data_IF_541125780228
#
_entry.id   IF_541125780228
#
_cell.length_a   1.000
_cell.length_b   1.000
_cell.length_c   1.000
_cell.angle_alpha   90.00
_cell.angle_beta   90.00
_cell.angle_gamma   90.00
#
_symmetry.space_group_name_H-M   'P 1'
#
loop_
_entity.id
_entity.type
_entity.pdbx_description
1 polymer ?
#
# COMPACT_ATOMS: atom_id res chain seq x y z
N UNK A 1 5.94 -3.69 2.05
CA UNK A 1 5.93 -2.67 2.76
C UNK A 1 6.85 -2.72 4.16
N UNK A 2 7.20 -2.02 4.03
CA UNK A 2 8.11 -1.79 5.93
C UNK A 2 7.08 -1.84 7.21
N UNK A 3 7.38 -2.41 7.99
CA UNK A 3 6.25 -2.47 9.11
C UNK A 3 6.53 -1.30 9.66
N UNK A 4 5.83 -0.90 10.42
CA UNK A 4 5.38 0.43 11.54
C UNK A 4 6.89 0.53 12.19
N UNK A 5 7.39 -0.43 12.40
CA UNK A 5 8.92 -0.23 13.13
C UNK A 5 10.32 -0.09 11.98
N UNK A 6 9.86 -0.20 10.99
CA UNK A 6 10.67 -0.14 9.80
C UNK A 6 10.94 -1.82 9.84
N UNK A 7 11.03 -2.20 9.80
CA UNK A 7 11.48 -3.72 9.39
C UNK A 7 10.71 -4.84 8.25
N UNK A 8 10.60 -5.47 7.91
CA UNK A 8 9.46 -6.40 6.94
C UNK A 8 8.35 -6.28 7.35
N UNK A 9 7.59 -6.10 6.24
CA UNK A 9 6.07 -6.23 7.48
C UNK A 9 5.29 -7.46 6.49
N UNK A 10 4.20 -7.93 7.23
CA UNK A 10 2.87 -8.60 6.69
C UNK A 10 1.65 -8.05 6.82
N UNK A 11 0.73 -8.41 5.76
CA UNK A 11 -0.43 -7.70 6.03
C UNK A 11 -1.52 -8.58 5.45
N UNK A 12 -2.29 -9.32 6.57
CA UNK A 12 -3.65 -10.11 6.11
C UNK A 12 -4.92 -9.07 7.11
N UNK A 13 -6.22 -10.07 6.54
CA UNK A 13 -7.43 -9.72 6.94
C UNK A 13 -7.47 -10.74 7.78
N UNK A 14 -8.30 -10.64 8.51
CA UNK A 14 -8.99 -11.89 9.81
C UNK A 14 -10.47 -11.16 10.03
N UNK A 15 -11.51 -12.07 9.49
CA UNK A 15 -12.54 -11.57 9.53
C UNK A 15 -12.76 -10.23 8.98
N UNK A 16 -13.17 -9.18 9.47
CA UNK A 16 -13.57 -7.50 9.65
C UNK A 16 -12.14 -6.89 10.37
N UNK A 17 -10.95 -7.37 10.06
CA UNK A 17 -9.80 -6.04 10.78
C UNK A 17 -8.71 -6.53 9.89
N UNK A 18 -7.87 -5.85 9.34
CA UNK A 18 -6.98 -6.08 9.15
C UNK A 18 -5.48 -6.07 9.76
N UNK A 19 -4.93 -7.46 10.23
CA UNK A 19 -3.85 -6.72 10.50
C UNK A 19 -2.20 -6.79 10.13
N UNK A 20 -1.36 -6.16 10.78
CA UNK A 20 -0.19 -5.40 10.07
C UNK A 20 0.90 -6.52 11.06
N UNK A 21 1.41 -6.48 10.60
CA UNK A 21 2.32 -7.71 11.29
C UNK A 21 3.82 -6.82 11.42
N UNK A 22 5.05 -7.25 11.73
CA UNK A 22 6.33 -7.41 11.45
C UNK A 22 7.60 -8.65 12.07
N UNK A 23 8.50 -8.58 10.57
CA UNK A 23 8.68 -9.64 11.00
C UNK A 23 10.95 -9.51 11.99
N UNK A 24 10.54 -10.21 12.97
CA UNK A 24 11.55 -9.80 14.30
C UNK A 24 12.53 -11.03 13.85
N UNK A 25 13.82 -11.01 14.55
CA UNK A 25 14.28 -11.62 15.04
C UNK A 25 14.86 -12.25 16.57
N UNK A 26 14.55 -13.07 17.10
CA UNK A 26 14.50 -13.80 18.48
C UNK A 26 15.88 -13.33 18.98
N UNK A 27 16.43 -13.65 20.25
CA UNK A 27 17.93 -13.44 20.46
C UNK A 27 18.51 -15.01 20.72
N UNK A 28 17.80 -15.53 19.78
CA UNK A 28 18.39 -17.08 19.65
C UNK A 28 18.65 -16.95 18.04
N UNK A 29 17.93 -16.08 17.22
CA UNK A 29 18.61 -15.86 15.85
C UNK A 29 17.22 -16.18 15.09
N UNK A 30 15.80 -16.83 15.41
CA UNK A 30 14.98 -17.30 14.59
C UNK A 30 14.13 -16.13 14.42
N UNK A 31 13.82 -16.13 12.95
CA UNK A 31 12.92 -15.16 12.40
C UNK A 31 11.33 -15.82 12.90
N UNK A 32 10.54 -14.34 13.54
CA UNK A 32 8.60 -14.39 13.64
C UNK A 32 8.20 -13.69 13.28
N UNK A 33 6.95 -13.54 13.08
CA UNK A 33 6.09 -12.86 13.21
C UNK A 33 4.91 -12.17 14.45
N UNK A 34 5.90 -10.76 14.30
CA UNK A 34 4.62 -9.95 15.85
C UNK A 34 3.92 -9.00 15.43
N UNK A 35 2.46 -9.23 15.46
CA UNK A 35 1.62 -8.59 15.40
C UNK A 35 1.64 -6.89 15.70
N UNK A 36 1.81 -6.06 15.47
CA UNK A 36 2.26 -4.70 15.55
C UNK A 36 0.78 -3.81 15.79
N UNK A 37 -0.37 -4.28 14.74
CA UNK A 37 -1.70 -3.49 14.61
C UNK A 37 -2.76 -4.13 14.10
N UNK A 38 -3.88 -3.69 15.06
CA UNK A 38 -5.14 -4.22 14.41
C UNK A 38 -5.95 -3.30 13.56
N UNK A 39 -6.27 -2.92 12.21
CA UNK A 39 -7.29 -1.95 12.08
C UNK A 39 -8.73 -2.29 11.59
N UNK A 40 -9.34 -2.09 12.36
CA UNK A 40 -11.22 -2.18 12.37
C UNK A 40 -11.66 -1.69 10.89
N UNK A 41 -12.11 -2.54 9.92
CA UNK A 41 -11.92 -2.32 8.87
C UNK A 41 -13.74 -0.81 8.61
N UNK A 42 -14.40 -1.23 9.72
CA UNK A 42 -15.78 -0.82 9.90
C UNK A 42 -15.45 1.00 9.85
N UNK A 43 -14.27 1.27 11.05
CA UNK A 43 -13.67 2.49 10.95
C UNK A 43 -13.40 3.25 9.75
N UNK A 44 -12.86 2.58 8.94
CA UNK A 44 -12.39 3.21 7.65
C UNK A 44 -13.56 4.10 7.10
N UNK A 45 -12.73 5.52 6.73
CA UNK A 45 -13.86 5.83 6.21
C UNK A 45 -13.73 6.69 4.44
N UNK A 46 -14.92 6.07 3.55
CA UNK A 46 -14.22 6.58 2.13
C UNK A 46 -15.10 8.24 2.12
N UNK A 47 -14.08 9.15 2.21
CA UNK A 47 -14.32 10.74 1.79
C UNK A 47 -15.28 11.39 2.93
N UNK A 48 -15.10 10.70 3.97
CA UNK A 48 -15.31 10.97 5.43
C UNK A 48 -16.99 10.31 5.43
N UNK A 49 -17.28 9.16 4.92
CA UNK A 49 -18.64 8.57 4.99
C UNK A 49 -17.72 6.83 5.04
N UNK A 50 -18.42 6.62 6.45
CA UNK A 50 -18.22 5.23 6.80
C UNK A 50 -18.34 3.94 5.35
N UNK A 51 -17.68 3.50 5.29
CA UNK A 51 -17.76 2.32 4.08
C UNK A 51 -18.87 1.34 4.40
N UNK A 52 -19.55 0.98 5.93
CA UNK A 52 -20.86 0.03 5.58
C UNK A 52 -20.30 -1.41 5.04
N UNK A 53 -21.11 -2.30 4.52
CA UNK A 53 -20.85 -2.95 3.58
C UNK A 53 -19.94 -3.19 2.40
N UNK A 54 -18.81 -2.26 2.00
CA UNK A 54 -18.44 -2.06 0.88
C UNK A 54 -17.05 -2.78 0.63
N UNK A 55 -16.46 -3.12 2.16
CA UNK A 55 -15.32 -3.81 2.43
C UNK A 55 -15.57 -5.32 2.47
N UNK A 56 -16.62 -5.86 2.48
CA UNK A 56 -17.13 -6.99 3.20
C UNK A 56 -16.31 -8.26 2.26
N UNK A 57 -15.95 -9.11 2.46
CA UNK A 57 -14.66 -10.33 2.29
C UNK A 57 -13.92 -9.49 0.53
N UNK A 58 -13.22 -8.35 1.61
CA UNK A 58 -12.19 -7.95 0.64
C UNK A 58 -10.68 -8.89 1.04
N UNK A 59 -10.02 -8.75 -0.02
CA UNK A 59 -8.48 -9.00 0.25
C UNK A 59 -7.34 -8.47 -0.22
N UNK A 60 -6.06 -8.29 0.55
CA UNK A 60 -4.99 -7.35 0.41
C UNK A 60 -4.51 -7.88 -0.90
N UNK A 61 -4.05 -6.93 -1.60
CA UNK A 61 -3.86 -7.35 -3.01
C UNK A 61 -1.98 -6.96 -3.42
N UNK A 62 -2.48 -5.36 -2.56
CA UNK A 62 -0.55 -5.13 -3.06
C UNK A 62 -0.47 -4.02 -1.58
N UNK A 63 0.69 -3.72 -1.96
CA UNK A 63 1.42 -2.43 -1.08
C UNK A 63 2.60 -1.48 -1.16
N UNK A 64 2.68 -0.67 -0.98
CA UNK A 64 3.73 0.11 -2.11
C UNK A 64 4.96 0.07 -1.30
N UNK A 65 6.26 -0.14 -1.40
CA UNK A 65 7.38 -0.27 -0.54
C UNK A 65 7.80 1.10 0.12
N UNK A 66 8.02 1.73 -0.40
CA UNK A 66 7.78 3.19 0.80
C UNK A 66 6.85 4.44 0.97
N UNK A 67 5.77 3.65 0.80
CA UNK A 67 4.11 4.27 1.32
C UNK A 67 3.49 3.09 2.46
N UNK A 68 2.56 4.19 2.90
CA UNK A 68 1.72 3.74 4.38
C UNK A 68 1.17 3.29 3.39
N UNK A 69 0.89 2.83 2.04
CA UNK A 69 -0.67 2.28 1.53
C UNK A 69 -0.63 1.24 1.16
N UNK A 70 -1.95 0.32 1.46
CA UNK A 70 -2.05 -0.55 1.81
C UNK A 70 -3.48 -0.97 0.54
N UNK A 71 -3.62 -1.53 -0.13
CA UNK A 71 -4.61 -1.81 -1.74
C UNK A 71 -5.16 -2.76 -0.94
N UNK A 72 -6.79 -2.93 -1.24
CA UNK A 72 -7.65 -3.84 -0.99
C UNK A 72 -8.46 -4.22 -2.30
N UNK A 73 -8.89 -5.16 -2.20
CA UNK A 73 -10.43 -5.83 -3.59
C UNK A 73 -10.97 -6.52 -2.57
N UNK A 74 -11.95 -5.59 -2.98
CA UNK A 74 -13.56 -5.88 -2.69
C UNK A 74 -14.72 -5.86 -3.71
N UNK A 75 -15.92 -6.02 -3.42
CA UNK A 75 -17.25 -6.20 -4.71
C UNK A 75 -17.52 -5.25 -5.07
N UNK A 76 -17.22 -4.46 -4.30
CA UNK A 76 -17.52 -3.10 -5.05
C UNK A 76 -16.11 -2.15 -6.07
N UNK A 77 -15.09 -3.34 -5.67
CA UNK A 77 -13.75 -2.52 -6.82
C UNK A 77 -12.34 -2.72 -5.93
N UNK A 78 -11.50 -1.75 -6.02
CA UNK A 78 -10.30 -1.92 -5.76
C UNK A 78 -10.09 -0.03 -4.91
N UNK A 79 -9.62 -0.42 -3.56
CA UNK A 79 -9.33 0.37 -2.89
C UNK A 79 -7.99 0.58 -1.82
N UNK A 80 -7.51 1.66 -1.83
CA UNK A 80 -6.34 2.34 -1.25
C UNK A 80 -6.33 2.54 0.03
N UNK A 81 -6.10 2.47 1.32
CA UNK A 81 -6.10 2.36 2.75
C UNK A 81 -4.92 3.53 2.68
N UNK A 82 -4.88 4.83 2.83
CA UNK A 82 -3.41 5.48 4.39
C UNK A 82 -3.75 4.88 5.42
N UNK A 83 -2.89 4.38 5.63
CA UNK A 83 -2.81 3.78 7.36
C UNK A 83 -1.89 4.87 8.20
N UNK A 84 -1.81 5.86 7.97
CA UNK A 84 -1.90 7.52 9.00
C UNK A 84 -3.22 7.99 9.34
N UNK A 85 -4.00 8.54 7.43
CA UNK A 85 -5.00 9.11 7.90
C UNK A 85 -6.34 8.12 8.18
N UNK A 86 -6.30 6.57 8.18
CA UNK A 86 -7.23 5.72 7.99
C UNK A 86 -8.24 5.93 6.53
N UNK A 87 -7.88 6.66 6.09
CA UNK A 87 -8.94 7.04 5.05
C UNK A 87 -9.03 6.35 3.32
N UNK A 88 -9.79 5.96 2.93
CA UNK A 88 -10.37 4.82 1.96
C UNK A 88 -10.47 6.14 0.73
N UNK A 89 -9.75 5.55 0.03
CA UNK A 89 -9.95 5.92 -1.88
C UNK A 89 -9.95 4.67 -2.58
N UNK A 90 -11.47 5.24 -3.34
CA UNK A 90 -11.33 4.22 -4.49
C UNK A 90 -11.00 4.18 -5.66
N UNK A 91 -9.92 3.07 -6.41
CA UNK A 91 -9.21 3.54 -7.67
C UNK A 91 -9.64 2.71 -9.00
N UNK A 92 -10.28 1.47 -8.33
CA UNK A 92 -11.03 1.28 -9.44
C UNK A 92 -12.51 0.19 -9.33
N UNK A 93 -13.22 0.50 -9.89
CA UNK A 93 -14.38 0.23 -10.19
C UNK A 93 -14.64 -1.18 -10.51
N UNK A 94 -13.87 -1.96 -11.05
CA UNK A 94 -13.38 -3.56 -11.67
C UNK A 94 -12.78 -4.26 -10.26
N UNK A 95 -13.05 -5.50 -10.18
CA UNK A 95 -12.04 -6.68 -9.83
C UNK A 95 -11.52 -7.30 -10.70
N UNK A 96 -10.18 -7.96 -10.36
CA UNK A 96 -9.43 -8.49 -11.05
C UNK A 96 -8.15 -8.32 -11.82
N UNK A 97 -8.07 -6.84 -11.00
CA UNK A 97 -6.68 -6.36 -11.83
C UNK A 97 -5.38 -6.07 -11.27
N UNK A 98 -4.67 -6.45 -11.75
CA UNK A 98 -3.11 -6.86 -10.71
C UNK A 98 -3.12 -5.07 -10.48
N UNK A 99 -2.70 -4.73 -9.31
CA UNK A 99 -2.08 -3.83 -9.20
C UNK A 99 -0.52 -3.91 -8.53
N UNK A 100 0.45 -3.03 -9.15
CA UNK A 100 2.06 -2.93 -8.79
C UNK A 100 2.38 -1.66 -8.35
N UNK A 101 1.88 -1.04 -7.12
CA UNK A 101 2.34 0.10 -6.75
C UNK A 101 3.70 0.36 -6.96
N UNK A 102 4.20 1.18 -7.14
CA UNK A 102 5.79 1.87 -7.28
C UNK A 102 5.93 3.45 -7.07
N UNK A 103 7.10 3.32 -6.34
CA UNK A 103 7.26 4.79 -5.25
C UNK A 103 8.53 5.77 -6.31
N UNK A 104 9.21 5.02 -7.59
CA UNK A 104 10.04 5.20 -8.54
C UNK A 104 10.05 4.98 -9.69
N UNK A 105 10.18 5.33 -10.75
CA UNK A 105 11.10 5.06 -11.87
C UNK A 105 12.59 5.23 -12.40
N UNK A 106 13.05 3.93 -12.71
CA UNK A 106 14.73 4.63 -12.71
C UNK A 106 14.31 5.28 -14.18
N UNK A 107 14.72 6.79 -13.98
CA UNK A 107 14.72 7.10 -15.06
C UNK A 107 16.51 7.58 -15.45
N UNK A 108 17.04 6.82 -16.93
CA UNK A 108 18.27 7.24 -17.13
C UNK A 108 18.05 8.62 -17.51
N UNK A 109 18.98 9.43 -16.53
CA UNK A 109 19.23 10.35 -16.99
C UNK A 109 20.33 10.80 -18.36
N UNK A 110 19.41 10.89 -19.36
CA UNK A 110 19.81 11.94 -20.88
C UNK A 110 19.98 12.98 -20.29
N UNK A 111 21.06 13.63 -20.01
CA UNK A 111 21.37 14.61 -20.28
C UNK A 111 20.91 15.19 -21.32
N UNK A 112 20.06 15.92 -21.52
CA UNK A 112 19.46 16.69 -22.80
C UNK A 112 20.43 17.89 -22.87
N UNK A 113 21.41 17.31 -23.40
CA UNK A 113 22.80 18.60 -23.67
C UNK A 113 21.81 19.38 -24.77
N UNK A 114 21.69 20.89 -24.43
CA UNK A 114 21.31 21.68 -25.48
C UNK A 114 21.93 21.88 -26.44
N UNK A 115 21.49 21.60 -27.45
CA UNK A 115 21.90 22.03 -29.23
C UNK A 115 22.25 23.16 -28.56
N UNK A 116 23.42 23.28 -27.99
CA UNK A 116 23.98 25.01 -28.61
C UNK A 116 24.06 25.08 -30.19
N UNK A 117 23.04 26.02 -30.53
CA UNK A 117 22.79 26.71 -31.93
C UNK A 117 24.15 27.95 -31.58
N UNK A 118 25.56 27.32 -32.02
CA UNK A 118 26.28 28.40 -32.47
C UNK A 118 28.09 27.66 -33.38
N UNK A 119 27.39 27.54 -34.69
CA UNK A 119 28.34 27.86 -35.44
C UNK A 119 27.95 28.45 -37.09
N UNK A 120 27.69 29.21 -37.30
CA UNK A 120 28.98 30.26 -38.77
C UNK A 120 28.23 29.64 -39.63
N UNK A 121 27.25 30.56 -40.66
CA UNK A 121 27.92 31.12 -41.61
C UNK A 121 27.45 32.48 -41.81
#
# INVERSE_FOLDING_TARGET
MPAEDGGIGFAGICNTSIHLWSRKIDCKGVAGWVLLRMIDMDKLTLSGVPTGDMLLRSSVVSFAEDSHELFLESQAGVFMINLRSMQLRKLLQARGSAICPYTSFYTRGCDIVGIDDRAKQ
#
